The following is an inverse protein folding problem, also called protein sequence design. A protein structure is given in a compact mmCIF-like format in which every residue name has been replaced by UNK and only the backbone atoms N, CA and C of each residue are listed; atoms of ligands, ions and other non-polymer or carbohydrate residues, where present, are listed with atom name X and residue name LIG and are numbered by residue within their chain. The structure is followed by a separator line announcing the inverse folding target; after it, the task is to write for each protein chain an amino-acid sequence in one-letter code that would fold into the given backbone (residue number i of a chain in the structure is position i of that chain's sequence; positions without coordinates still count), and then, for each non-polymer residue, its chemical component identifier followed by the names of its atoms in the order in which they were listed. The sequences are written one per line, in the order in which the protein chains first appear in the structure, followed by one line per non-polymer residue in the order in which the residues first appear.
data_IF_808043975455
#
_entry.id   IF_808043975455
#
_cell.length_a   1.000
_cell.length_b   1.000
_cell.length_c   1.000
_cell.angle_alpha   90.00
_cell.angle_beta   90.00
_cell.angle_gamma   90.00
#
_symmetry.space_group_name_H-M   'P 1'
#
loop_
_entity.id
_entity.type
_entity.pdbx_description
1 polymer ?
#
# COMPACT_ATOMS: atom_id res chain seq x y z
N UNK A 1 34.61 0.72 -0.46
CA UNK A 1 33.83 0.82 -1.57
C UNK A 1 33.68 2.38 -1.65
N UNK A 2 34.55 3.32 -2.10
CA UNK A 2 34.40 4.41 -2.55
C UNK A 2 32.76 5.29 -3.26
N UNK A 3 32.22 5.36 -2.38
CA UNK A 3 30.78 5.99 -2.62
C UNK A 3 30.67 7.46 -3.22
N UNK A 4 30.56 7.78 -4.18
CA UNK A 4 30.62 8.95 -5.22
C UNK A 4 29.45 9.72 -3.98
N UNK A 5 30.13 10.68 -3.87
CA UNK A 5 29.07 11.78 -3.10
C UNK A 5 28.68 12.46 -3.54
N UNK A 6 27.14 12.14 -3.68
CA UNK A 6 25.73 12.87 -4.24
C UNK A 6 25.55 13.87 -4.02
N UNK A 7 25.60 14.64 -2.93
CA UNK A 7 25.45 15.45 -2.07
C UNK A 7 26.64 16.71 -2.55
N UNK A 8 27.22 16.69 -3.18
CA UNK A 8 28.32 17.60 -3.57
C UNK A 8 27.88 18.88 -4.60
N UNK A 9 26.85 18.51 -4.76
CA UNK A 9 26.51 20.30 -5.75
C UNK A 9 25.71 20.94 -4.61
N UNK A 10 25.14 20.22 -3.89
CA UNK A 10 23.99 20.81 -2.72
C UNK A 10 25.02 21.54 -1.56
N UNK A 11 25.98 20.57 -1.18
CA UNK A 11 27.06 21.27 -0.19
C UNK A 11 27.99 22.49 -0.66
N UNK A 12 28.10 22.84 -1.92
CA UNK A 12 28.37 24.26 -2.24
C UNK A 12 27.75 25.55 -1.67
N UNK A 13 26.18 25.34 -1.40
CA UNK A 13 25.36 26.24 -0.83
C UNK A 13 25.56 26.49 0.44
N UNK A 14 25.97 25.35 1.61
CA UNK A 14 25.28 25.54 2.61
C UNK A 14 26.93 24.96 2.86
N UNK A 15 27.92 25.10 4.83
CA UNK A 15 28.74 24.16 4.52
C UNK A 15 28.52 23.05 5.76
N UNK A 16 27.12 23.00 5.74
CA UNK A 16 26.23 21.39 6.73
C UNK A 16 26.12 20.58 5.91
N UNK A 17 26.87 19.68 6.51
CA UNK A 17 26.63 18.19 5.62
C UNK A 17 25.59 17.92 5.94
N UNK A 18 24.72 17.36 5.11
CA UNK A 18 23.05 16.78 5.26
C UNK A 18 23.44 15.17 6.10
N UNK A 19 23.60 15.31 7.30
CA UNK A 19 23.40 13.92 7.72
C UNK A 19 22.22 12.80 7.13
N UNK A 20 22.46 11.26 6.88
CA UNK A 20 22.06 10.08 6.32
C UNK A 20 20.64 9.74 7.47
N UNK A 21 19.48 10.08 7.11
CA UNK A 21 18.73 10.04 7.93
C UNK A 21 17.89 8.99 8.01
N UNK A 22 18.34 7.91 6.83
CA UNK A 22 18.10 6.27 6.54
C UNK A 22 18.65 5.54 7.88
N UNK A 23 19.84 6.20 8.20
CA UNK A 23 20.56 5.43 9.05
C UNK A 23 20.20 5.73 11.03
N UNK A 24 19.82 6.59 10.55
CA UNK A 24 19.17 7.94 12.01
C UNK A 24 17.72 7.48 12.39
N UNK A 25 17.11 6.92 11.45
CA UNK A 25 15.95 6.69 11.88
C UNK A 25 15.43 5.02 11.80
N UNK A 26 16.36 4.18 11.54
CA UNK A 26 17.11 2.87 11.54
C UNK A 26 16.01 2.23 12.77
N UNK A 27 16.37 2.48 13.87
CA UNK A 27 16.12 1.76 14.63
C UNK A 27 14.53 2.43 15.20
N UNK A 28 14.03 3.12 14.55
CA UNK A 28 12.25 3.76 14.61
C UNK A 28 11.64 3.38 13.76
N UNK A 29 12.25 2.64 12.49
CA UNK A 29 11.55 2.01 11.54
C UNK A 29 10.60 1.18 11.79
N UNK A 30 9.25 0.90 11.90
CA UNK A 30 8.01 0.08 11.97
C UNK A 30 8.09 -0.63 10.83
N UNK A 31 8.38 -0.30 9.73
CA UNK A 31 8.51 -1.15 8.59
C UNK A 31 9.43 -2.38 8.53
N UNK A 32 10.23 -2.25 9.99
CA UNK A 32 11.18 -3.30 10.07
C UNK A 32 10.91 -4.58 10.75
N UNK A 33 9.99 -4.47 11.67
CA UNK A 33 8.81 -5.01 12.28
C UNK A 33 8.63 -6.07 11.71
N UNK A 34 8.51 -7.61 12.01
CA UNK A 34 7.54 -9.02 12.55
C UNK A 34 5.84 -8.24 11.96
N UNK A 35 5.22 -8.67 11.02
CA UNK A 35 3.91 -8.06 11.00
C UNK A 35 3.33 -7.82 12.05
N UNK A 36 2.58 -6.51 12.41
CA UNK A 36 1.72 -6.46 13.34
C UNK A 36 1.04 -7.13 13.97
N UNK A 37 0.82 -7.63 14.88
CA UNK A 37 -0.77 -8.61 15.21
C UNK A 37 -1.79 -7.66 14.73
N UNK A 38 -3.00 -7.80 14.52
CA UNK A 38 -4.48 -7.59 14.64
C UNK A 38 -4.66 -7.02 16.30
N UNK A 39 -4.85 -5.70 16.17
CA UNK A 39 -5.11 -5.77 17.95
C UNK A 39 -6.95 -5.07 18.08
N UNK A 40 -7.35 -5.23 16.62
CA UNK A 40 -8.47 -4.91 16.79
C UNK A 40 -9.47 -5.99 16.89
N UNK A 41 -10.06 -6.00 17.96
CA UNK A 41 -10.70 -7.52 18.51
C UNK A 41 -11.95 -7.60 17.14
N UNK A 42 -11.71 -8.78 16.65
CA UNK A 42 -12.81 -9.36 15.51
C UNK A 42 -14.26 -8.99 15.94
N UNK A 43 -15.16 -7.78 15.84
CA UNK A 43 -16.77 -7.93 16.00
C UNK A 43 -16.87 -9.12 15.29
N UNK A 44 -17.69 -10.25 15.78
CA UNK A 44 -18.96 -10.29 14.94
C UNK A 44 -19.90 -9.37 14.30
N UNK A 45 -20.31 -9.93 12.66
CA UNK A 45 -20.67 -9.38 12.11
C UNK A 45 -21.74 -7.73 12.44
N UNK A 46 -20.79 -6.70 12.62
CA UNK A 46 -21.42 -5.57 13.06
C UNK A 46 -21.39 -5.09 11.91
N UNK A 47 -22.85 -3.89 11.81
CA UNK A 47 -22.88 -3.16 10.86
C UNK A 47 -22.05 -2.07 11.29
N UNK A 48 -20.81 -1.34 10.32
CA UNK A 48 -19.95 -0.56 10.88
C UNK A 48 -20.71 1.23 10.62
N UNK A 49 -20.75 2.19 11.59
CA UNK A 49 -21.28 3.28 10.60
C UNK A 49 -20.75 3.76 9.49
N UNK A 50 -21.75 4.32 8.22
CA UNK A 50 -21.41 4.52 7.18
C UNK A 50 -20.18 5.70 7.40
N UNK A 51 -18.85 5.42 7.45
CA UNK A 51 -18.06 6.01 6.89
C UNK A 51 -18.13 6.49 5.35
N UNK A 52 -17.99 7.49 4.45
CA UNK A 52 -17.96 8.05 3.24
C UNK A 52 -16.41 7.64 2.91
N UNK A 53 -16.06 6.05 2.88
CA UNK A 53 -15.02 5.62 2.22
C UNK A 53 -14.73 5.36 1.11
N UNK A 54 -16.20 4.90 0.80
CA UNK A 54 -16.51 4.54 -0.85
C UNK A 54 -17.43 5.72 -1.34
N UNK A 55 -16.90 5.88 -2.75
CA UNK A 55 -18.18 6.50 -3.39
C UNK A 55 -19.45 5.43 -3.49
N UNK A 56 -20.59 5.97 -2.69
CA UNK A 56 -21.87 5.51 -2.64
C UNK A 56 -21.80 4.35 -4.09
N UNK A 57 -21.59 5.06 -5.27
CA UNK A 57 -22.50 4.78 -6.60
C UNK A 57 -21.48 3.75 -7.59
N UNK A 58 -20.28 4.29 -6.71
CA UNK A 58 -18.45 3.92 -7.78
C UNK A 58 -18.44 2.25 -7.18
N UNK A 59 -18.03 1.65 -8.44
CA UNK A 59 -17.96 0.47 -8.27
C UNK A 59 -16.24 -0.38 -7.90
N UNK A 60 -16.11 -1.32 -7.33
CA UNK A 60 -14.49 -1.34 -6.27
C UNK A 60 -14.03 -2.26 -7.47
N UNK A 61 -12.82 -2.25 -7.84
CA UNK A 61 -11.77 -3.46 -8.31
C UNK A 61 -11.21 -3.31 -7.88
N UNK A 62 -10.81 -4.67 -7.28
CA UNK A 62 -9.05 -5.35 -6.53
C UNK A 62 -8.17 -5.38 -7.56
N UNK A 63 -6.90 -5.29 -7.31
CA UNK A 63 -6.04 -5.18 -7.71
C UNK A 63 -4.40 -5.58 -7.05
N UNK A 64 -4.44 -7.04 -7.21
CA UNK A 64 -3.55 -7.31 -6.61
C UNK A 64 -2.09 -7.61 -6.61
N UNK A 65 -1.59 -7.00 -5.70
CA UNK A 65 -0.20 -7.37 -5.60
C UNK A 65 0.55 -8.05 -4.70
N UNK A 66 1.35 -8.79 -5.37
CA UNK A 66 2.44 -9.89 -4.80
C UNK A 66 3.46 -9.41 -4.68
N UNK A 67 4.32 -9.21 -4.97
CA UNK A 67 5.45 -8.93 -5.16
C UNK A 67 6.14 -7.23 -5.84
N UNK A 68 7.15 -7.28 -5.51
CA UNK A 68 7.63 -5.81 -5.64
C UNK A 68 7.55 -5.45 -6.74
N UNK A 69 6.64 -3.67 -7.49
CA UNK A 69 6.45 -3.18 -8.77
C UNK A 69 7.91 -2.66 -8.88
N UNK A 70 8.54 -2.83 -10.27
CA UNK A 70 9.64 -2.22 -11.04
C UNK A 70 9.71 -0.92 -11.03
N UNK A 71 8.37 -0.41 -11.59
CA UNK A 71 8.13 0.61 -12.01
C UNK A 71 6.60 1.44 -11.36
N UNK A 72 6.64 1.37 -9.87
CA UNK A 72 5.01 2.07 -9.40
C UNK A 72 4.59 3.34 -9.98
N UNK A 73 5.10 4.32 -10.37
CA UNK A 73 4.65 5.13 -10.91
C UNK A 73 4.26 5.17 -12.55
N UNK A 74 4.73 3.92 -13.50
CA UNK A 74 3.67 3.23 -14.62
C UNK A 74 2.56 3.03 -14.14
N UNK A 75 2.96 1.75 -13.32
CA UNK A 75 1.41 1.27 -13.15
C UNK A 75 0.68 1.75 -12.20
N UNK A 76 0.68 3.00 -11.74
CA UNK A 76 -0.06 3.77 -10.58
C UNK A 76 -0.74 4.54 -11.82
N UNK A 77 -0.30 5.15 -13.09
CA UNK A 77 -0.70 6.00 -13.83
C UNK A 77 -1.80 4.70 -14.66
N UNK A 78 -1.17 3.76 -15.21
CA UNK A 78 -2.15 3.17 -16.12
C UNK A 78 -3.47 2.49 -14.77
N UNK A 79 -3.31 2.52 -13.35
CA UNK A 79 -4.79 1.87 -12.76
C UNK A 79 -5.02 3.22 -12.76
N UNK A 80 -4.99 4.84 -12.52
CA UNK A 80 -5.41 5.81 -12.64
C UNK A 80 -6.15 5.63 -13.87
N UNK A 81 -5.82 5.52 -15.01
CA UNK A 81 -6.72 5.57 -16.28
C UNK A 81 -7.64 5.07 -16.37
N UNK A 82 -7.52 3.33 -15.61
CA UNK A 82 -8.29 2.65 -15.43
C UNK A 82 -9.80 3.25 -14.51
N UNK A 83 -9.28 3.94 -13.32
CA UNK A 83 -10.24 4.36 -12.40
C UNK A 83 -11.45 5.31 -13.19
N UNK A 84 -10.54 6.14 -13.81
CA UNK A 84 -11.06 7.22 -14.74
C UNK A 84 -12.36 6.84 -15.98
N UNK A 85 -11.16 5.79 -16.63
CA UNK A 85 -12.34 5.59 -17.93
C UNK A 85 -13.45 4.70 -17.01
N UNK A 86 -13.43 4.09 -16.34
CA UNK A 86 -14.13 2.84 -15.73
C UNK A 86 -15.12 3.41 -14.92
N UNK A 87 -14.80 4.49 -14.16
CA UNK A 87 -15.72 5.02 -13.24
C UNK A 87 -15.51 4.20 -11.72
N UNK A 88 -14.53 3.74 -11.74
CA UNK A 88 -14.64 2.75 -10.68
C UNK A 88 -13.49 2.94 -9.28
N UNK A 89 -13.68 2.61 -8.41
CA UNK A 89 -12.94 3.00 -6.84
C UNK A 89 -11.73 1.32 -7.17
N UNK A 90 -10.42 1.93 -7.38
CA UNK A 90 -9.45 1.08 -7.48
C UNK A 90 -8.74 0.96 -6.27
N UNK A 91 -8.90 -0.66 -5.17
CA UNK A 91 -8.31 -1.03 -4.37
C UNK A 91 -7.30 -1.79 -4.30
N UNK A 92 -6.28 -1.41 -4.12
CA UNK A 92 -5.12 -2.44 -3.89
C UNK A 92 -5.18 -3.19 -2.96
N UNK A 93 -4.71 -4.51 -3.03
CA UNK A 93 -4.68 -6.12 -2.32
C UNK A 93 -3.34 -6.45 -1.93
N UNK A 94 -2.61 -6.16 -1.13
CA UNK A 94 -0.98 -6.44 -1.29
C UNK A 94 -0.64 -7.61 0.07
N UNK A 95 -0.05 -7.87 -0.58
CA UNK A 95 0.92 -9.02 0.57
C UNK A 95 2.51 -8.45 0.57
N UNK A 96 2.58 -7.43 0.71
CA UNK A 96 3.46 -6.30 0.93
C UNK A 96 3.43 -5.23 2.32
N UNK A 97 4.52 -5.19 3.15
CA UNK A 97 4.37 -4.03 3.97
C UNK A 97 4.07 -2.96 3.35
N UNK A 98 4.57 -2.39 2.41
CA UNK A 98 4.51 -1.25 1.11
C UNK A 98 4.34 -1.66 -0.23
N UNK A 99 3.52 -1.71 -0.76
CA UNK A 99 3.23 -1.56 -2.40
C UNK A 99 4.07 -0.30 -3.02
N UNK A 100 4.33 0.48 -3.04
CA UNK A 100 4.67 1.76 -3.44
C UNK A 100 3.28 2.38 -4.00
N UNK A 101 2.29 1.76 -3.85
CA UNK A 101 1.17 2.83 -4.87
C UNK A 101 0.65 3.79 -3.95
N UNK A 102 0.68 3.44 -2.06
CA UNK A 102 0.29 4.58 -1.47
C UNK A 102 0.42 5.90 -1.55
N UNK A 103 1.55 5.87 -2.21
CA UNK A 103 2.43 7.38 -2.53
C UNK A 103 1.68 7.81 -3.27
N UNK A 104 0.77 7.21 -4.45
CA UNK A 104 0.45 7.96 -5.40
C UNK A 104 -1.40 7.99 -5.23
N UNK A 105 -1.39 7.69 -3.86
CA UNK A 105 -3.13 8.00 -3.05
C UNK A 105 -4.00 7.12 -3.74
N UNK A 106 -3.53 5.69 -3.77
CA UNK A 106 -4.48 4.47 -3.73
C UNK A 106 -4.67 3.98 -2.43
N UNK A 107 -5.84 3.60 -2.38
CA UNK A 107 -5.84 2.68 -1.18
C UNK A 107 -5.52 1.42 -1.59
N UNK A 108 -4.23 1.57 -0.46
CA UNK A 108 -4.21 -0.33 -0.24
C UNK A 108 -4.49 -1.04 1.22
N UNK A 109 -5.08 -1.93 0.62
CA UNK A 109 -5.21 -3.20 1.76
C UNK A 109 -4.13 -3.82 2.08
N UNK A 110 -3.28 -4.80 3.03
CA UNK A 110 -2.90 -5.81 3.41
C UNK A 110 -3.27 -6.95 3.69
N UNK A 111 -3.06 -7.76 2.86
CA UNK A 111 -3.36 -9.35 3.17
C UNK A 111 -2.70 -9.80 4.00
N UNK A 112 -3.08 -9.92 5.30
CA UNK A 112 -2.31 -10.96 6.33
C UNK A 112 -2.62 -12.12 6.81
N UNK A 113 -1.47 -13.18 6.88
CA UNK A 113 -1.77 -14.44 7.27
C UNK A 113 -0.25 -15.33 7.10
N UNK A 114 0.00 -16.35 8.04
CA UNK A 114 1.46 -17.30 8.21
C UNK A 114 0.95 -18.08 7.10
N UNK A 115 -0.25 -18.60 7.23
CA UNK A 115 -0.61 -19.59 5.80
C UNK A 115 -1.49 -18.83 4.94
N UNK A 116 -0.95 -19.59 3.98
CA UNK A 116 -2.01 -19.65 2.38
C UNK A 116 -3.26 -19.79 2.53
N UNK A 117 -3.93 -20.72 3.08
CA UNK A 117 -5.11 -20.49 3.95
C UNK A 117 -6.02 -18.84 4.54
N UNK A 118 -5.11 -18.63 5.47
CA UNK A 118 -5.37 -17.63 6.41
C UNK A 118 -5.24 -16.59 5.65
N UNK A 119 -4.23 -15.97 4.30
CA UNK A 119 -3.98 -15.16 3.79
C UNK A 119 -5.46 -15.37 2.56
N UNK A 120 -5.60 -16.02 2.07
CA UNK A 120 -6.85 -16.27 1.15
C UNK A 120 -8.03 -15.92 1.93
N UNK A 121 -8.40 -16.16 3.12
CA UNK A 121 -9.46 -15.93 3.94
C UNK A 121 -9.63 -14.45 4.29
N UNK A 122 -8.07 -13.84 4.83
CA UNK A 122 -8.31 -12.42 4.88
C UNK A 122 -8.55 -11.35 3.05
N UNK A 123 -8.20 -12.16 2.20
CA UNK A 123 -8.72 -11.81 0.90
C UNK A 123 -9.95 -11.37 0.57
N UNK A 124 -10.58 -12.60 1.27
CA UNK A 124 -12.35 -12.46 0.73
C UNK A 124 -12.72 -11.89 1.51
N UNK A 125 -12.39 -11.45 2.66
CA UNK A 125 -12.91 -10.97 3.91
C UNK A 125 -12.74 -9.23 3.35
N UNK A 126 -11.99 -8.58 2.73
CA UNK A 126 -11.25 -7.55 2.15
C UNK A 126 -12.02 -7.52 0.65
N UNK A 127 -12.71 -8.65 -0.25
CA UNK A 127 -13.38 -8.64 -1.11
C UNK A 127 -14.62 -8.30 -0.65
N UNK A 128 -14.97 -8.81 0.34
CA UNK A 128 -16.51 -8.74 0.27
C UNK A 128 -16.73 -7.76 1.08
N UNK A 129 -15.70 -6.85 2.13
CA UNK A 129 -15.92 -5.15 2.81
C UNK A 129 -16.09 -4.46 1.79
N UNK A 130 -15.29 -4.21 0.60
CA UNK A 130 -15.02 -3.42 -0.28
C UNK A 130 -16.18 -3.19 -0.95
N UNK A 131 -17.08 -4.90 -1.27
CA UNK A 131 -17.49 -4.99 -2.31
C UNK A 131 -17.24 -4.94 -3.85
N UNK A 132 -15.99 -5.83 -3.81
CA UNK A 132 -14.79 -5.91 -4.97
C UNK A 132 -15.59 -7.06 -5.91
N UNK A 133 -15.99 -6.88 -7.23
CA UNK A 133 -16.51 -6.98 -8.46
C UNK A 133 -15.47 -7.86 -9.07
N UNK A 134 -14.55 -7.52 -9.64
CA UNK A 134 -13.28 -7.88 -10.35
C UNK A 134 -11.88 -7.75 -9.40
N UNK A 135 -11.59 -8.83 -9.72
CA UNK A 135 -9.83 -9.00 -8.97
C UNK A 135 -8.76 -9.05 -10.34
N UNK A 136 -7.86 -8.26 -10.55
CA UNK A 136 -6.86 -8.11 -11.16
C UNK A 136 -5.53 -8.49 -10.37
N UNK A 137 -4.58 -9.58 -11.30
CA UNK A 137 -3.72 -9.99 -10.64
C UNK A 137 -2.72 -8.31 -11.79
N UNK A 138 -1.58 -7.93 -11.19
CA UNK A 138 -0.16 -6.91 -10.91
C UNK A 138 1.30 -7.99 -11.21
#
# INVERSE_FOLDING_TARGET
MSTTNRFALINRLTQAEPDDLDDLVSGFDRRSRTPGKDLAPCPGPGQLPPLKLAQTDAIAVGVSISGPIKDPADAAFRLCALAIEQDVEVIVLSSLDYSGMERFGFRTERIVGETAAMRDACRDQLVQFWGIELTLPV
#
